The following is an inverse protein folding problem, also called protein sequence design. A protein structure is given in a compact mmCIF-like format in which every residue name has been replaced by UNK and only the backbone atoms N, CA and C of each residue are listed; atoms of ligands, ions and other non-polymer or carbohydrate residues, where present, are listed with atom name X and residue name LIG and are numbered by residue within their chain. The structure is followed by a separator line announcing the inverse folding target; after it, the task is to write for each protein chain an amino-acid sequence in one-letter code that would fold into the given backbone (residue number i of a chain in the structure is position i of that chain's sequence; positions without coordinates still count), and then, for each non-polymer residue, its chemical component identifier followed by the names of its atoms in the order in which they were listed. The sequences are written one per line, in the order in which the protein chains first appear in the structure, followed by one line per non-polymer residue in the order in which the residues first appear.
data_IF_565737928860
#
_entry.id   IF_565737928860
#
_cell.length_a   1.000
_cell.length_b   1.000
_cell.length_c   1.000
_cell.angle_alpha   90.00
_cell.angle_beta   90.00
_cell.angle_gamma   90.00
#
_symmetry.space_group_name_H-M   'P 1'
#
loop_
_entity.id
_entity.type
_entity.pdbx_description
1 polymer ?
#
# COMPACT_ATOMS: atom_id res chain seq x y z
N UNK A 1 14.51 5.63 34.43
CA UNK A 1 13.92 5.46 33.09
C UNK A 1 13.91 6.87 32.21
N UNK A 2 14.54 7.09 31.04
CA UNK A 2 13.92 8.35 30.23
C UNK A 2 12.27 8.30 29.96
N UNK A 3 11.59 8.99 30.04
CA UNK A 3 9.71 8.93 29.81
C UNK A 3 9.93 9.32 27.95
N UNK A 4 9.82 8.57 27.35
CA UNK A 4 10.04 8.58 25.67
C UNK A 4 8.37 9.01 25.15
N UNK A 5 8.46 10.35 25.27
CA UNK A 5 7.09 11.41 25.00
C UNK A 5 7.02 11.17 23.39
N UNK A 6 6.46 11.11 22.75
CA UNK A 6 6.03 11.15 21.11
C UNK A 6 5.18 12.61 21.35
N UNK A 7 6.00 13.34 21.00
CA UNK A 7 5.48 14.95 20.54
C UNK A 7 4.87 14.68 19.63
N UNK A 8 4.01 15.96 19.15
CA UNK A 8 3.09 16.57 17.98
C UNK A 8 3.99 16.72 16.50
N UNK A 9 5.20 16.86 16.81
CA UNK A 9 6.12 16.95 15.74
C UNK A 9 6.07 15.22 15.20
N UNK A 10 6.58 14.61 15.81
CA UNK A 10 6.78 12.81 15.89
C UNK A 10 5.58 12.42 15.41
N UNK A 11 4.55 12.72 15.60
CA UNK A 11 3.47 12.32 15.76
C UNK A 11 2.58 12.62 13.89
N UNK A 12 3.07 14.16 13.64
CA UNK A 12 2.76 14.63 12.19
C UNK A 12 3.94 14.17 11.15
N UNK A 13 5.12 13.51 11.33
CA UNK A 13 5.73 12.90 10.84
C UNK A 13 5.57 11.68 10.19
N UNK A 14 4.54 10.52 11.29
CA UNK A 14 4.74 9.32 11.39
C UNK A 14 3.50 9.46 10.73
N UNK A 15 2.37 10.45 10.25
CA UNK A 15 1.00 10.81 9.63
C UNK A 15 1.53 10.67 8.13
N UNK A 16 2.49 11.72 8.47
CA UNK A 16 2.98 11.85 6.53
C UNK A 16 3.56 10.56 6.09
N UNK A 17 4.08 9.88 6.51
CA UNK A 17 4.95 9.05 5.96
C UNK A 17 4.12 7.59 5.83
N UNK A 18 2.79 7.49 7.09
CA UNK A 18 1.91 5.79 6.93
C UNK A 18 0.99 6.32 5.61
N UNK A 19 0.71 7.78 5.52
CA UNK A 19 -0.93 8.44 5.05
C UNK A 19 -0.30 8.09 3.50
N UNK A 20 0.87 7.69 2.93
CA UNK A 20 1.40 7.36 1.53
C UNK A 20 1.52 5.99 1.03
N UNK A 21 0.47 5.94 0.21
CA UNK A 21 0.43 4.34 -0.55
C UNK A 21 1.27 4.28 -1.22
N UNK A 22 2.17 3.01 -0.56
CA UNK A 22 3.01 2.17 -1.26
C UNK A 22 3.58 0.69 -0.99
N UNK A 23 2.60 0.20 -1.84
CA UNK A 23 2.62 -1.45 -1.69
C UNK A 23 3.99 -2.26 -2.38
N UNK A 24 4.64 -3.00 -1.97
CA UNK A 24 6.01 -3.46 -2.58
C UNK A 24 5.94 -3.59 -3.75
N UNK A 25 7.11 -2.63 -4.30
CA UNK A 25 7.45 -2.67 -5.77
C UNK A 25 6.72 -1.09 -6.58
N UNK A 26 5.99 -0.47 -5.66
CA UNK A 26 5.29 0.75 -5.72
C UNK A 26 5.95 1.66 -4.95
N UNK A 27 6.92 1.86 -4.03
CA UNK A 27 7.49 2.58 -3.19
C UNK A 27 7.94 3.85 -3.35
N UNK A 28 7.86 4.10 -4.45
CA UNK A 28 8.61 5.55 -5.29
C UNK A 28 7.93 7.08 -4.46
N UNK A 29 7.06 6.76 -4.23
CA UNK A 29 6.07 8.34 -3.64
C UNK A 29 6.71 8.22 -1.93
N UNK A 30 6.70 7.27 -1.15
CA UNK A 30 7.30 7.56 0.54
C UNK A 30 8.53 8.04 0.19
N UNK A 31 9.44 7.00 -1.17
CA UNK A 31 11.01 7.06 -0.76
C UNK A 31 10.97 8.23 -1.11
N UNK A 32 10.46 9.24 -1.70
CA UNK A 32 10.63 10.78 -2.56
C UNK A 32 10.23 11.55 -1.45
N UNK A 33 9.01 11.19 -0.59
CA UNK A 33 8.83 11.78 0.42
C UNK A 33 10.10 11.82 1.43
N UNK A 34 10.43 10.83 1.64
CA UNK A 34 11.71 10.82 2.56
C UNK A 34 13.09 11.18 2.15
N UNK A 35 13.48 11.40 0.92
CA UNK A 35 14.57 11.49 0.72
C UNK A 35 14.22 13.48 0.39
N UNK A 36 13.05 13.92 -0.19
CA UNK A 36 12.89 15.94 -0.21
C UNK A 36 13.46 16.17 1.69
N UNK A 37 11.89 15.46 2.45
CA UNK A 37 12.50 15.79 3.85
C UNK A 37 13.81 15.28 4.44
N UNK A 38 14.08 14.75 4.29
CA UNK A 38 15.58 13.98 5.44
C UNK A 38 16.64 14.46 4.69
N UNK A 39 16.84 14.04 3.14
CA UNK A 39 17.83 14.21 2.49
C UNK A 39 19.01 15.48 2.49
N UNK A 40 18.38 16.57 3.46
CA UNK A 40 18.94 17.54 3.63
C UNK A 40 20.35 17.18 5.28
N UNK A 41 19.87 16.04 5.89
CA UNK A 41 20.49 15.89 6.99
C UNK A 41 21.42 14.51 6.48
N UNK A 42 21.22 14.33 5.69
CA UNK A 42 22.79 13.12 4.72
C UNK A 42 23.46 14.09 4.24
N UNK A 43 24.81 13.36 4.10
CA UNK A 43 25.97 13.77 3.32
C UNK A 43 26.11 13.57 2.21
N UNK A 44 25.31 12.45 1.99
CA UNK A 44 25.15 11.77 0.52
C UNK A 44 24.09 10.69 0.14
N UNK A 45 23.17 10.96 -0.90
CA UNK A 45 21.73 10.28 -0.81
C UNK A 45 22.13 8.98 -1.58
N UNK A 46 22.17 7.83 -1.95
CA UNK A 46 21.99 7.14 -2.96
C UNK A 46 21.07 6.08 -3.19
N UNK A 47 20.88 5.56 -4.42
CA UNK A 47 19.46 4.94 -4.98
C UNK A 47 20.06 3.39 -5.61
N UNK A 48 20.22 2.60 -5.18
CA UNK A 48 20.17 1.48 -5.51
C UNK A 48 18.82 0.98 -7.30
N UNK A 49 19.32 0.01 -7.95
CA UNK A 49 18.46 -0.46 -9.43
C UNK A 49 17.21 -0.65 -8.79
N UNK A 50 16.66 -1.58 -7.81
CA UNK A 50 15.17 -1.80 -7.01
C UNK A 50 14.62 -0.74 -6.78
N UNK A 51 15.05 0.46 -6.37
CA UNK A 51 14.64 1.68 -5.68
C UNK A 51 14.99 1.99 -4.40
N UNK A 52 15.83 1.80 -3.50
CA UNK A 52 16.13 1.59 -2.24
C UNK A 52 16.94 2.90 -2.25
N UNK A 53 16.27 3.60 -0.89
CA UNK A 53 16.95 4.88 -0.70
C UNK A 53 18.06 5.05 0.77
N UNK A 54 19.32 5.54 0.33
CA UNK A 54 20.20 5.24 1.28
C UNK A 54 20.93 6.79 1.33
N UNK A 55 20.43 7.30 2.73
CA UNK A 55 20.53 8.86 3.56
C UNK A 55 22.21 8.16 4.19
N UNK A 56 23.27 8.76 3.57
CA UNK A 56 24.66 8.44 4.26
C UNK A 56 25.12 9.29 5.53
N UNK A 57 25.05 9.54 6.34
CA UNK A 57 26.20 10.26 7.68
C UNK A 57 27.34 10.22 7.49
N UNK A 58 28.08 10.94 7.24
CA UNK A 58 29.82 10.43 7.51
C UNK A 58 30.02 11.13 9.04
N UNK A 59 30.69 9.98 10.37
CA UNK A 59 30.97 10.00 11.24
C UNK A 59 32.52 10.90 11.13
N UNK A 60 33.55 10.68 12.00
CA UNK A 60 34.70 11.55 11.94
C UNK A 60 35.77 10.68 11.74
N UNK A 61 35.49 9.37 11.45
CA UNK A 61 36.17 8.21 11.21
C UNK A 61 35.42 7.36 10.06
N UNK A 62 36.01 6.88 8.89
CA UNK A 62 35.09 5.87 7.80
C UNK A 62 35.19 4.68 8.57
N UNK A 63 35.44 4.09 9.10
CA UNK A 63 35.20 3.44 9.97
C UNK A 63 34.68 3.14 12.08
N UNK A 64 33.75 2.36 11.98
CA UNK A 64 32.90 1.16 11.51
C UNK A 64 32.36 1.70 10.41
N UNK A 65 31.46 1.21 9.52
CA UNK A 65 30.02 1.79 8.80
C UNK A 65 28.91 0.78 9.24
N UNK A 66 28.12 1.39 9.71
CA UNK A 66 26.63 1.31 10.64
C UNK A 66 25.53 1.35 9.58
N UNK A 67 24.94 0.30 9.65
CA UNK A 67 23.36 0.25 8.72
C UNK A 67 22.36 -0.04 9.73
N UNK A 68 21.22 1.39 9.58
CA UNK A 68 20.12 1.12 10.12
C UNK A 68 19.35 0.77 9.08
N UNK A 69 18.60 -0.08 9.27
CA UNK A 69 17.44 -0.02 8.30
C UNK A 69 16.36 -0.81 8.37
N UNK A 70 15.29 0.45 7.26
CA UNK A 70 13.78 -0.25 7.71
C UNK A 70 12.79 -0.59 6.61
N UNK A 71 12.47 -1.08 6.02
CA UNK A 71 11.69 -1.32 4.65
C UNK A 71 10.56 -0.35 4.83
N UNK A 72 9.98 0.39 3.96
CA UNK A 72 9.47 1.03 3.46
C UNK A 72 7.88 0.40 2.72
N UNK A 73 7.97 -0.82 2.11
CA UNK A 73 7.19 -1.15 1.62
C UNK A 73 5.82 -1.91 2.44
N UNK A 74 4.95 -1.42 2.18
CA UNK A 74 3.31 -1.86 2.85
C UNK A 74 2.79 -2.82 2.05
N UNK A 75 1.91 -4.07 3.19
CA UNK A 75 1.18 -4.92 2.26
C UNK A 75 0.21 -4.50 1.74
N UNK A 76 -0.14 -4.93 0.42
CA UNK A 76 -1.34 -4.21 -0.52
C UNK A 76 -1.86 -5.64 -1.42
N UNK A 77 -2.48 -4.94 -2.97
CA UNK A 77 -3.20 -5.46 -3.73
C UNK A 77 -2.49 -4.84 -5.08
N UNK A 78 -2.68 -5.74 -6.11
CA UNK A 78 -2.38 -5.00 -7.28
C UNK A 78 -3.35 -5.52 -7.96
N UNK A 79 -4.34 -4.87 -8.88
CA UNK A 79 -5.38 -5.22 -10.23
C UNK A 79 -4.84 -6.41 -10.78
N UNK A 80 -5.81 -7.01 -11.11
CA UNK A 80 -5.56 -8.41 -12.14
C UNK A 80 -6.28 -8.50 -13.11
N UNK A 81 -7.77 -7.94 -12.98
CA UNK A 81 -8.37 -7.86 -14.39
C UNK A 81 -9.98 -6.67 -13.35
N UNK A 82 -10.76 -6.49 -14.60
CA UNK A 82 -12.06 -6.15 -14.80
C UNK A 82 -12.99 -6.79 -15.04
N UNK A 83 -14.50 -7.13 -14.45
CA UNK A 83 -14.95 -7.90 -14.76
C UNK A 83 -16.21 -7.20 -15.31
N UNK A 84 -17.42 -7.92 -16.34
CA UNK A 84 -18.02 -6.79 -17.34
C UNK A 84 -18.93 -5.92 -16.37
N UNK A 85 -19.45 -6.33 -14.93
CA UNK A 85 -20.18 -5.70 -14.35
C UNK A 85 -19.64 -4.31 -13.35
N UNK A 86 -18.63 -4.69 -13.94
CA UNK A 86 -17.40 -3.11 -12.77
C UNK A 86 -17.05 -3.31 -11.65
N UNK A 87 -16.51 -4.48 -11.42
CA UNK A 87 -16.16 -5.06 -10.19
C UNK A 87 -14.52 -5.20 -10.67
N UNK A 88 -13.63 -4.83 -9.60
CA UNK A 88 -12.01 -4.57 -9.74
C UNK A 88 -11.29 -6.38 -9.05
N UNK A 89 -10.52 -6.71 -9.90
CA UNK A 89 -10.22 -8.42 -9.31
C UNK A 89 -9.20 -7.90 -9.11
N UNK A 90 -8.20 -8.42 -7.59
CA UNK A 90 -7.13 -7.89 -7.51
C UNK A 90 -5.99 -9.52 -6.86
N UNK A 91 -4.48 -9.02 -6.39
CA UNK A 91 -3.86 -10.08 -5.62
C UNK A 91 -3.47 -10.11 -4.75
N UNK A 92 -2.79 -10.52 -3.88
CA UNK A 92 -1.95 -9.64 -2.58
C UNK A 92 -0.71 -9.09 -3.05
N UNK A 93 0.10 -8.33 -2.40
CA UNK A 93 1.42 -8.00 -1.99
C UNK A 93 1.83 -7.98 -0.75
N UNK A 94 2.09 -9.37 -0.52
CA UNK A 94 2.67 -9.66 0.51
C UNK A 94 1.59 -10.81 1.33
N UNK A 95 2.08 -10.51 2.45
CA UNK A 95 0.92 -11.98 3.54
C UNK A 95 -0.15 -11.27 4.03
N UNK A 96 -1.45 -11.64 3.43
CA UNK A 96 -2.58 -11.10 4.26
C UNK A 96 -3.77 -12.27 4.95
N UNK A 97 -3.99 -11.71 5.57
CA UNK A 97 -4.96 -12.79 6.38
C UNK A 97 -6.48 -12.51 6.19
N UNK A 98 -7.21 -13.15 5.02
CA UNK A 98 -8.22 -13.07 4.82
C UNK A 98 -9.34 -13.14 5.87
N UNK A 99 -9.54 -13.48 6.80
CA UNK A 99 -10.22 -12.72 7.65
C UNK A 99 -10.52 -10.97 8.12
N UNK A 100 -9.33 -10.70 7.71
CA UNK A 100 -9.56 -9.19 8.11
C UNK A 100 -9.66 -8.10 6.39
N UNK A 101 -9.86 -8.71 5.42
CA UNK A 101 -10.26 -8.20 4.03
C UNK A 101 -11.60 -7.87 3.85
N UNK A 102 -12.97 -8.33 4.23
CA UNK A 102 -14.01 -8.23 3.73
C UNK A 102 -14.69 -6.86 4.47
N UNK A 103 -15.04 -6.14 3.65
CA UNK A 103 -15.73 -4.69 4.16
C UNK A 103 -14.51 -3.61 4.50
N UNK A 104 -13.30 -3.41 3.88
CA UNK A 104 -12.69 -2.83 4.26
C UNK A 104 -12.52 -1.79 3.23
N UNK A 105 -12.28 -0.75 3.43
CA UNK A 105 -11.93 0.52 2.38
C UNK A 105 -10.41 0.45 1.87
N UNK A 106 -10.20 0.85 0.45
CA UNK A 106 -9.41 0.32 0.04
C UNK A 106 -9.02 1.73 -1.30
N UNK A 107 -7.88 2.06 -1.27
CA UNK A 107 -7.58 2.81 -2.26
C UNK A 107 -6.77 2.22 -3.55
N UNK A 108 -7.38 2.53 -4.71
CA UNK A 108 -6.50 1.88 -5.99
C UNK A 108 -5.66 3.17 -6.65
N UNK A 109 -4.10 3.44 -6.38
CA UNK A 109 -3.50 4.12 -7.56
C UNK A 109 -3.94 4.08 -8.73
N UNK A 110 -4.42 4.90 -9.78
CA UNK A 110 -4.48 5.41 -10.97
C UNK A 110 -3.93 6.51 -11.61
N UNK A 111 -4.16 6.29 -12.79
CA UNK A 111 -3.31 7.57 -13.33
C UNK A 111 -3.70 8.67 -13.84
N UNK A 112 -4.94 8.39 -13.00
CA UNK A 112 -5.93 9.98 -12.91
C UNK A 112 -6.06 10.55 -11.79
N UNK A 113 -5.19 9.38 -10.63
CA UNK A 113 -5.24 9.77 -9.17
C UNK A 113 -5.82 8.24 -8.79
N UNK A 114 -6.73 9.11 -7.28
CA UNK A 114 -6.65 8.09 -6.39
C UNK A 114 -8.46 7.78 -6.47
N UNK A 115 -8.39 5.96 -5.89
CA UNK A 115 -9.93 5.82 -6.68
C UNK A 115 -10.14 5.03 -5.85
N UNK A 116 -11.42 5.50 -4.26
CA UNK A 116 -11.86 4.90 -3.30
C UNK A 116 -12.45 3.16 -3.57
N UNK A 117 -12.21 2.29 -3.13
CA UNK A 117 -13.09 1.22 -2.94
C UNK A 117 -13.37 0.48 -2.07
N UNK A 118 -14.09 -0.81 -2.27
CA UNK A 118 -14.41 -1.66 -1.08
C UNK A 118 -14.19 -2.72 -1.40
N UNK A 119 -13.51 -3.71 -0.53
CA UNK A 119 -13.63 -4.96 -0.45
C UNK A 119 -14.83 -5.80 -0.25
N UNK A 120 -15.02 -6.51 -1.36
CA UNK A 120 -16.52 -6.97 -1.24
C UNK A 120 -16.55 -8.53 -1.77
N UNK A 121 -17.52 -9.26 -1.42
CA UNK A 121 -17.60 -10.80 -2.20
C UNK A 121 -19.42 -10.64 -2.33
N UNK A 122 -19.72 -12.27 -2.64
CA UNK A 122 -20.82 -12.61 -2.84
C UNK A 122 -21.41 -12.72 -1.45
N UNK A 123 -22.47 -11.73 -1.27
CA UNK A 123 -23.74 -11.32 0.04
C UNK A 123 -23.84 -13.50 0.71
N UNK A 124 -23.91 -13.16 1.96
CA UNK A 124 -24.25 -14.24 2.79
C UNK A 124 -25.36 -14.99 2.11
N UNK A 125 -26.98 -14.27 1.82
CA UNK A 125 -27.79 -14.88 1.77
C UNK A 125 -28.09 -15.73 0.72
N UNK A 126 -27.03 -15.41 -0.63
CA UNK A 126 -26.87 -16.24 -1.45
C UNK A 126 -25.60 -17.14 -1.61
N UNK A 127 -25.19 -17.30 -0.50
CA UNK A 127 -24.20 -18.40 -0.28
C UNK A 127 -24.72 -19.80 0.37
N UNK A 128 -24.33 -21.21 -0.16
CA UNK A 128 -25.09 -22.10 0.24
C UNK A 128 -24.64 -22.31 1.95
N UNK A 129 -25.40 -23.28 2.60
CA UNK A 129 -25.52 -23.51 3.65
C UNK A 129 -23.76 -24.04 4.35
N UNK A 130 -23.28 -24.66 3.69
CA UNK A 130 -21.53 -25.34 3.98
C UNK A 130 -20.84 -24.45 3.43
N UNK A 131 -20.80 -23.46 2.31
CA UNK A 131 -19.90 -21.98 1.79
C UNK A 131 -20.30 -21.33 3.50
N UNK A 132 -20.97 -20.56 3.64
CA UNK A 132 -21.80 -20.00 5.03
C UNK A 132 -20.96 -20.09 6.10
N UNK A 133 -20.14 -21.56 6.36
CA UNK A 133 -19.39 -21.80 7.32
C UNK A 133 -17.85 -21.53 7.06
N UNK A 134 -17.66 -21.27 6.16
CA UNK A 134 -16.11 -21.39 5.29
C UNK A 134 -15.61 -19.80 5.45
N UNK A 135 -14.24 -19.49 5.96
CA UNK A 135 -13.67 -18.43 5.53
C UNK A 135 -13.40 -18.33 4.30
N UNK A 136 -14.22 -16.60 3.56
CA UNK A 136 -14.05 -16.55 2.55
C UNK A 136 -13.08 -16.05 1.56
N UNK A 137 -12.31 -16.72 0.90
CA UNK A 137 -11.05 -16.63 0.45
C UNK A 137 -10.80 -15.58 -0.16
N UNK A 138 -9.93 -15.07 -0.50
CA UNK A 138 -9.47 -13.80 -1.44
C UNK A 138 -9.42 -13.77 -2.81
N UNK A 139 -9.71 -14.87 -2.79
CA UNK A 139 -9.77 -15.38 -4.83
C UNK A 139 -11.01 -15.37 -5.30
N UNK A 140 -12.23 -15.05 -4.01
CA UNK A 140 -13.56 -14.64 -4.79
C UNK A 140 -13.74 -13.21 -4.12
N UNK A 141 -12.94 -12.52 -3.49
CA UNK A 141 -13.43 -11.49 -3.02
C UNK A 141 -12.84 -10.20 -4.46
N UNK A 142 -13.90 -9.26 -4.43
CA UNK A 142 -13.30 -8.16 -5.49
C UNK A 142 -13.43 -6.65 -4.98
N UNK A 143 -12.44 -5.96 -5.25
CA UNK A 143 -13.02 -4.32 -5.30
C UNK A 143 -14.36 -3.43 -5.88
N UNK A 144 -15.30 -3.04 -5.07
CA UNK A 144 -16.06 -2.15 -5.25
C UNK A 144 -16.03 -0.49 -5.72
N UNK A 145 -15.40 0.13 -6.45
CA UNK A 145 -15.30 1.32 -6.97
C UNK A 145 -16.66 2.25 -7.33
N UNK A 146 -18.11 1.36 -7.12
CA UNK A 146 -19.06 1.78 -7.25
C UNK A 146 -19.63 2.28 -9.19
N UNK A 147 -18.96 1.29 -10.00
CA UNK A 147 -18.93 1.21 -11.33
C UNK A 147 -20.09 -0.01 -11.69
N UNK A 148 -20.72 0.63 -12.86
CA UNK A 148 -21.65 -0.15 -13.82
C UNK A 148 -21.09 -1.15 -14.69
N UNK A 149 -20.18 -1.14 -14.94
CA UNK A 149 -19.59 -1.75 -15.97
C UNK A 149 -18.23 -1.33 -16.22
N UNK A 150 -17.61 -2.38 -16.68
CA UNK A 150 -15.77 -2.16 -16.94
C UNK A 150 -15.41 -1.14 -17.83
N UNK A 151 -16.70 -0.45 -19.03
CA UNK A 151 -15.24 1.02 -19.41
C UNK A 151 -15.82 1.97 -18.15
N UNK A 152 -16.99 1.64 -17.42
CA UNK A 152 -17.01 2.84 -16.43
C UNK A 152 -15.22 2.79 -15.41
N UNK A 153 -15.23 1.69 -14.84
CA UNK A 153 -13.88 1.47 -14.35
C UNK A 153 -12.98 1.58 -14.97
N UNK A 154 -12.45 1.28 -16.52
CA UNK A 154 -11.54 2.00 -17.03
C UNK A 154 -11.48 3.60 -17.64
N UNK A 155 -12.58 4.14 -17.52
CA UNK A 155 -12.53 5.84 -17.37
C UNK A 155 -12.19 6.30 -15.90
N UNK A 156 -12.35 5.59 -14.89
CA UNK A 156 -11.64 6.21 -13.75
C UNK A 156 -10.03 5.84 -13.56
N UNK A 157 -9.83 5.45 -15.12
CA UNK A 157 -8.24 5.52 -14.97
C UNK A 157 -7.86 3.94 -14.47
N UNK A 158 -8.50 3.01 -13.73
CA UNK A 158 -8.18 1.58 -13.41
C UNK A 158 -7.64 1.11 -14.44
N UNK A 159 -6.62 0.14 -14.64
CA UNK A 159 -5.83 -1.07 -15.25
C UNK A 159 -5.53 -2.26 -14.64
N UNK A 160 -5.07 -2.77 -15.16
CA UNK A 160 -4.58 -4.45 -14.54
C UNK A 160 -3.05 -3.65 -14.55
N UNK A 161 -1.89 -4.45 -13.58
CA UNK A 161 -0.79 -3.71 -13.14
C UNK A 161 -0.76 -2.70 -12.56
#
# INVERSE_FOLDING_TARGET
MIEYKVDDLRLEVLREIVEVPAPSGFEEPVLNFIKERYGRFAHEVKRDNLGSLVLVRRGKSEKPKVLVAGHVDEVGFVVTGITSEGYVNFTPLGGWFDQVLLAQRVVIRTKNGLVPGVIASKPPHLLTPEERQKVVQISQMFIDVGASSKEEVEKLGVRIG
#
